data_IF_712363701162
#
_entry.id   IF_712363701162
#
_cell.length_a   1.000
_cell.length_b   1.000
_cell.length_c   1.000
_cell.angle_alpha   90.00
_cell.angle_beta   90.00
_cell.angle_gamma   90.00
#
_symmetry.space_group_name_H-M   'P 1'
#
loop_
_entity.id
_entity.type
_entity.pdbx_description
1 polymer ?
#
# COMPACT_ATOMS: atom_id res chain seq x y z
N UNK A 1 -41.65 26.02 -53.35
CA UNK A 1 -41.34 24.37 -53.16
C UNK A 1 -40.24 23.88 -53.26
N UNK A 2 -39.27 24.71 -53.96
CA UNK A 2 -37.55 24.69 -54.14
C UNK A 2 -37.28 24.60 -52.52
N UNK A 3 -37.74 25.71 -51.71
CA UNK A 3 -37.00 25.82 -50.36
C UNK A 3 -37.25 24.57 -49.10
N UNK A 4 -37.84 24.00 -49.42
CA UNK A 4 -38.87 22.92 -48.31
C UNK A 4 -38.14 21.64 -48.93
N UNK A 5 -37.98 21.19 -50.32
CA UNK A 5 -36.94 19.76 -50.73
C UNK A 5 -35.63 20.45 -50.39
N UNK A 6 -35.21 21.70 -50.17
CA UNK A 6 -33.65 21.96 -49.77
C UNK A 6 -33.54 21.87 -48.63
N UNK A 7 -34.52 21.97 -48.09
CA UNK A 7 -34.29 22.18 -46.23
C UNK A 7 -34.92 20.29 -46.25
N UNK A 8 -35.31 19.63 -46.78
CA UNK A 8 -35.49 17.86 -46.09
C UNK A 8 -34.25 17.54 -46.95
N UNK A 9 -33.40 17.52 -48.02
CA UNK A 9 -32.15 17.26 -48.19
C UNK A 9 -31.15 17.77 -47.16
N UNK A 10 -31.05 19.13 -46.92
CA UNK A 10 -29.97 19.28 -45.91
C UNK A 10 -30.45 18.12 -44.59
N UNK A 11 -31.78 18.49 -43.94
CA UNK A 11 -31.52 17.64 -42.72
C UNK A 11 -31.46 15.86 -43.21
N UNK A 12 -31.35 15.18 -44.16
CA UNK A 12 -31.16 13.97 -44.54
C UNK A 12 -29.97 14.04 -44.39
N UNK A 13 -29.15 14.72 -45.06
CA UNK A 13 -27.48 14.67 -45.05
C UNK A 13 -26.75 14.93 -43.82
N UNK A 14 -27.39 15.93 -42.81
CA UNK A 14 -27.29 15.81 -41.10
C UNK A 14 -27.72 14.42 -40.82
N UNK A 15 -28.15 14.06 -40.70
CA UNK A 15 -29.28 12.62 -40.10
C UNK A 15 -28.01 11.32 -40.73
N UNK A 16 -27.52 11.45 -42.22
CA UNK A 16 -26.76 10.83 -42.28
C UNK A 16 -25.33 10.48 -41.87
N UNK A 17 -24.56 11.52 -41.89
CA UNK A 17 -23.19 12.60 -41.45
C UNK A 17 -23.68 11.76 -39.72
N UNK A 18 -24.68 12.52 -39.46
CA UNK A 18 -24.92 11.37 -37.47
C UNK A 18 -24.71 9.90 -37.59
N UNK A 19 -25.16 8.85 -38.00
CA UNK A 19 -25.53 7.53 -38.32
C UNK A 19 -24.45 7.08 -38.76
N UNK A 20 -23.40 7.87 -40.02
CA UNK A 20 -22.41 6.97 -40.36
C UNK A 20 -21.44 7.46 -39.00
N UNK A 21 -21.87 8.09 -38.45
CA UNK A 21 -20.52 8.96 -37.32
C UNK A 21 -20.62 7.61 -36.06
N UNK A 22 -21.52 7.48 -35.74
CA UNK A 22 -22.29 6.65 -35.04
C UNK A 22 -21.49 4.72 -35.08
N UNK A 23 -21.78 4.85 -36.47
CA UNK A 23 -21.29 2.96 -37.45
C UNK A 23 -20.13 3.40 -37.17
N UNK A 24 -19.11 4.62 -37.54
CA UNK A 24 -17.43 4.27 -37.79
C UNK A 24 -17.20 4.35 -35.77
N UNK A 25 -17.69 4.83 -35.56
CA UNK A 25 -17.11 5.07 -33.66
C UNK A 25 -17.88 3.84 -32.66
N UNK A 26 -19.06 3.20 -33.12
CA UNK A 26 -19.51 2.82 -32.11
C UNK A 26 -20.25 2.82 -31.08
N UNK A 27 -20.26 4.68 -31.20
CA UNK A 27 -20.72 5.29 -29.72
C UNK A 27 -22.22 5.75 -30.39
N UNK A 28 -23.30 5.90 -29.62
CA UNK A 28 -24.55 6.57 -29.78
C UNK A 28 -24.14 8.54 -30.09
N UNK A 29 -23.32 8.59 -28.77
CA UNK A 29 -23.06 10.35 -28.89
C UNK A 29 -21.44 10.83 -29.14
N UNK A 30 -21.24 11.66 -29.66
CA UNK A 30 -19.85 11.98 -29.68
C UNK A 30 -19.18 12.86 -29.10
N UNK A 31 -20.12 13.69 -28.99
CA UNK A 31 -19.63 14.76 -28.50
C UNK A 31 -20.87 15.50 -27.09
N UNK A 32 -20.44 15.85 -26.39
CA UNK A 32 -21.55 16.11 -25.04
C UNK A 32 -22.62 16.78 -25.43
N UNK A 33 -22.32 18.16 -27.00
CA UNK A 33 -23.26 18.61 -27.10
C UNK A 33 -24.35 17.67 -28.12
N UNK A 34 -24.29 16.19 -28.29
CA UNK A 34 -25.34 15.80 -28.57
C UNK A 34 -26.52 15.59 -27.63
N UNK A 35 -26.26 15.09 -26.82
CA UNK A 35 -27.36 14.44 -25.67
C UNK A 35 -26.23 15.54 -24.41
N UNK A 36 -26.67 15.91 -23.44
CA UNK A 36 -25.96 15.97 -21.79
C UNK A 36 -26.00 15.31 -21.02
N UNK A 37 -27.70 15.31 -21.23
CA UNK A 37 -27.69 13.62 -19.85
C UNK A 37 -27.32 12.86 -20.01
N UNK A 38 -27.58 12.16 -21.28
CA UNK A 38 -26.36 10.79 -21.68
C UNK A 38 -25.14 11.08 -21.67
N UNK A 39 -24.45 12.57 -21.49
CA UNK A 39 -22.71 12.63 -21.79
C UNK A 39 -22.64 12.41 -20.39
N UNK A 40 -23.52 13.25 -19.31
CA UNK A 40 -23.05 13.22 -17.81
C UNK A 40 -23.11 12.11 -17.33
N UNK A 41 -24.22 11.05 -17.84
CA UNK A 41 -24.04 9.64 -17.28
C UNK A 41 -22.89 9.08 -17.43
N UNK A 42 -22.76 8.75 -18.61
CA UNK A 42 -21.79 8.50 -19.31
C UNK A 42 -19.84 8.42 -18.57
N UNK A 43 -20.35 9.88 -18.61
CA UNK A 43 -18.99 10.38 -17.62
C UNK A 43 -18.98 10.21 -16.06
N UNK A 44 -20.13 9.70 -15.31
CA UNK A 44 -20.30 9.51 -14.03
C UNK A 44 -19.94 8.22 -13.98
N UNK A 45 -20.54 7.32 -14.84
CA UNK A 45 -20.39 5.41 -15.14
C UNK A 45 -18.86 5.12 -15.52
N UNK A 46 -17.65 6.29 -16.30
CA UNK A 46 -16.80 6.05 -16.68
C UNK A 46 -15.68 6.41 -15.14
N UNK A 47 -16.01 7.04 -14.59
CA UNK A 47 -15.10 7.44 -13.06
C UNK A 47 -15.31 6.52 -12.24
N UNK A 48 -16.56 6.36 -11.97
CA UNK A 48 -16.64 4.93 -11.09
C UNK A 48 -16.10 3.35 -11.20
N UNK A 49 -16.15 3.31 -13.02
CA UNK A 49 -15.24 2.33 -13.34
C UNK A 49 -13.73 2.24 -13.53
N UNK A 50 -13.53 3.51 -13.33
CA UNK A 50 -12.11 4.26 -13.29
C UNK A 50 -12.00 3.34 -11.36
N UNK A 51 -12.37 3.99 -10.84
CA UNK A 51 -12.46 4.37 -9.12
C UNK A 51 -12.43 2.79 -8.93
N UNK A 52 -13.18 1.91 -9.46
CA UNK A 52 -13.30 0.71 -8.46
C UNK A 52 -12.28 -0.12 -9.43
N UNK A 53 -11.48 0.25 -10.21
CA UNK A 53 -10.67 -0.24 -11.42
C UNK A 53 -9.07 -0.61 -10.58
N UNK A 54 -9.25 0.83 -9.85
CA UNK A 54 -8.02 1.30 -8.99
C UNK A 54 -8.23 0.87 -7.69
N UNK A 55 -8.87 0.30 -7.31
CA UNK A 55 -9.46 -0.38 -6.24
C UNK A 55 -9.28 -1.26 -6.01
N UNK A 56 -9.69 -2.74 -6.92
CA UNK A 56 -9.47 -3.77 -7.24
C UNK A 56 -7.88 -4.08 -7.71
N UNK A 57 -7.70 -3.11 -8.62
CA UNK A 57 -6.72 -3.65 -9.39
C UNK A 57 -5.11 -3.28 -8.59
N UNK A 58 -5.43 -2.11 -8.13
CA UNK A 58 -4.28 -1.64 -7.02
C UNK A 58 -4.50 -1.31 -5.69
N UNK A 59 -5.54 -0.77 -5.28
CA UNK A 59 -5.46 -0.87 -3.48
C UNK A 59 -5.77 -2.04 -2.75
N UNK A 60 -6.41 -2.83 -3.05
CA UNK A 60 -6.56 -4.48 -2.66
C UNK A 60 -5.86 -5.12 -2.58
N UNK A 61 -4.26 -5.43 -3.91
CA UNK A 61 -3.46 -5.75 -3.34
C UNK A 61 -2.59 -5.81 -2.86
N UNK A 62 -2.30 -3.95 -2.97
CA UNK A 62 -1.04 -3.27 -1.87
C UNK A 62 -1.73 -3.57 -0.38
N UNK A 63 -2.74 -3.64 -0.27
CA UNK A 63 -3.57 -3.81 1.04
C UNK A 63 -3.26 -5.33 1.69
N UNK A 64 -3.24 -6.20 0.52
CA UNK A 64 -3.09 -7.77 1.09
C UNK A 64 -1.60 -7.62 1.78
N UNK A 65 -0.62 -7.39 0.49
CA UNK A 65 0.74 -7.24 0.77
C UNK A 65 1.22 -6.72 1.74
N UNK A 66 0.74 -5.47 2.31
CA UNK A 66 1.05 -4.61 3.59
C UNK A 66 1.12 -5.40 4.83
N UNK A 67 -0.35 -6.45 4.92
CA UNK A 67 -1.02 -7.15 5.95
C UNK A 67 -0.25 -8.42 5.82
N UNK A 68 0.25 -9.42 4.51
CA UNK A 68 1.03 -10.76 4.79
C UNK A 68 2.25 -10.09 5.09
N UNK A 69 3.28 -8.85 4.56
CA UNK A 69 4.33 -8.40 5.61
C UNK A 69 4.17 -8.10 6.76
N UNK A 70 3.46 -7.62 7.14
CA UNK A 70 2.85 -7.68 8.88
C UNK A 70 2.72 -8.59 9.64
N UNK A 71 2.18 -9.44 9.37
CA UNK A 71 1.43 -10.85 9.76
C UNK A 71 2.82 -11.52 9.46
N UNK A 72 3.88 -11.65 8.79
CA UNK A 72 4.88 -12.26 8.75
C UNK A 72 5.89 -12.17 10.00
N UNK A 73 6.01 -10.10 9.99
CA UNK A 73 6.89 -9.45 10.87
C UNK A 73 6.19 -9.76 12.05
N UNK A 74 5.41 -10.02 12.55
CA UNK A 74 4.64 -9.92 13.97
C UNK A 74 5.17 -11.67 14.09
N UNK A 75 5.11 -12.70 13.27
CA UNK A 75 5.17 -14.15 13.48
C UNK A 75 6.83 -14.11 14.09
N UNK A 76 7.75 -13.55 13.11
CA UNK A 76 9.15 -13.40 14.00
C UNK A 76 9.46 -12.73 15.05
N UNK A 77 8.58 -12.13 15.08
CA UNK A 77 8.69 -11.02 16.45
C UNK A 77 8.48 -12.33 17.85
N UNK A 78 7.11 -13.05 17.01
CA UNK A 78 6.80 -14.26 18.25
C UNK A 78 7.91 -15.22 18.26
N UNK A 79 8.55 -15.15 17.94
CA UNK A 79 9.61 -16.20 17.30
C UNK A 79 11.08 -16.27 17.91
N UNK A 80 11.56 -14.58 18.29
CA UNK A 80 12.91 -14.39 19.14
C UNK A 80 11.98 -13.95 20.52
N UNK A 81 10.63 -13.97 20.96
CA UNK A 81 10.45 -13.31 21.98
C UNK A 81 10.30 -14.39 22.91
N UNK A 82 10.06 -15.85 21.92
CA UNK A 82 9.95 -17.04 22.36
C UNK A 82 11.65 -17.35 22.71
N UNK A 83 12.52 -17.42 21.90
CA UNK A 83 13.97 -17.89 22.23
C UNK A 83 14.86 -17.00 22.71
N UNK A 84 13.83 -15.83 22.95
CA UNK A 84 14.92 -14.79 24.62
C UNK A 84 14.15 -15.02 25.16
N UNK A 85 12.86 -15.55 25.75
CA UNK A 85 12.42 -16.32 27.17
C UNK A 85 13.14 -17.71 27.31
N UNK A 86 13.33 -18.60 26.56
CA UNK A 86 14.30 -19.81 26.48
C UNK A 86 15.85 -19.24 26.62
N UNK A 87 16.50 -18.50 26.44
CA UNK A 87 17.71 -18.24 26.71
C UNK A 87 17.72 -17.92 28.37
N UNK A 88 17.08 -16.79 28.52
CA UNK A 88 16.76 -16.00 30.15
C UNK A 88 16.33 -17.17 30.89
N UNK A 89 15.99 -18.36 30.34
CA UNK A 89 15.20 -19.28 31.51
C UNK A 89 16.70 -20.45 31.58
N UNK A 90 17.51 -20.38 30.81
CA UNK A 90 18.82 -21.16 30.79
C UNK A 90 19.97 -20.10 31.58
N UNK A 91 19.90 -19.01 31.40
CA UNK A 91 20.73 -18.40 32.31
C UNK A 91 20.27 -17.99 34.06
N UNK A 92 18.90 -18.41 34.23
CA UNK A 92 18.77 -18.32 35.76
C UNK A 92 18.89 -19.63 35.92
N UNK A 93 19.19 -21.17 35.56
CA UNK A 93 20.29 -21.89 36.31
C UNK A 93 21.31 -21.79 36.95
N UNK A 94 21.24 -21.91 37.96
CA UNK A 94 22.48 -21.46 39.08
C UNK A 94 23.90 -22.40 38.70
N UNK A 95 23.40 -23.16 37.47
CA UNK A 95 24.95 -24.28 37.18
C UNK A 95 25.58 -24.06 36.20
N UNK A 96 25.49 -23.10 35.74
CA UNK A 96 26.30 -22.52 34.18
C UNK A 96 27.32 -21.57 35.28
N UNK A 97 28.38 -21.77 34.27
CA UNK A 97 29.86 -21.05 34.63
C UNK A 97 30.05 -19.85 34.44
N UNK A 98 30.70 -18.94 34.30
CA UNK A 98 30.66 -17.33 33.91
C UNK A 98 31.18 -17.58 32.37
N UNK A 99 31.86 -18.50 31.90
CA UNK A 99 31.92 -18.86 30.02
C UNK A 99 30.77 -18.62 29.66
N UNK A 100 29.82 -19.59 30.11
CA UNK A 100 28.56 -19.82 29.99
C UNK A 100 27.88 -19.08 29.81
N UNK A 101 27.15 -18.24 30.75
CA UNK A 101 26.50 -17.10 30.86
C UNK A 101 27.31 -16.15 30.03
N UNK A 102 28.26 -15.75 29.37
CA UNK A 102 28.55 -14.73 28.79
C UNK A 102 28.61 -15.07 26.86
N UNK A 103 28.31 -16.10 27.00
CA UNK A 103 27.64 -16.67 25.70
C UNK A 103 26.17 -16.48 25.85
N UNK A 104 25.47 -16.97 26.47
CA UNK A 104 24.00 -16.65 26.53
C UNK A 104 23.34 -15.19 26.98
N UNK A 105 24.61 -14.42 27.53
CA UNK A 105 24.26 -12.80 27.26
C UNK A 105 24.33 -12.45 25.72
N UNK A 106 25.70 -12.85 25.23
CA UNK A 106 25.67 -12.74 23.52
C UNK A 106 24.71 -12.72 22.65
N UNK A 107 24.20 -14.04 23.13
CA UNK A 107 22.60 -14.58 22.09
C UNK A 107 21.69 -13.79 22.44
N UNK A 108 21.33 -13.35 23.87
CA UNK A 108 20.20 -12.02 24.11
C UNK A 108 20.45 -11.05 23.27
N UNK A 109 21.67 -10.30 23.23
CA UNK A 109 21.99 -9.02 22.73
C UNK A 109 21.80 -9.63 21.27
N UNK A 110 21.91 -10.63 20.44
CA UNK A 110 21.81 -10.61 18.97
C UNK A 110 20.48 -11.46 19.11
N UNK A 111 19.71 -11.74 19.31
CA UNK A 111 18.29 -11.39 19.40
C UNK A 111 17.47 -9.79 19.59
N UNK A 112 17.65 -9.34 20.89
CA UNK A 112 17.74 -8.04 20.83
C UNK A 112 17.61 -7.27 19.37
N UNK A 113 18.72 -7.15 19.06
CA UNK A 113 19.28 -6.41 17.86
C UNK A 113 18.50 -7.15 16.24
N UNK A 114 17.94 -8.25 16.35
CA UNK A 114 17.63 -9.09 15.54
C UNK A 114 16.12 -8.24 15.58
N UNK A 115 15.55 -8.41 17.15
CA UNK A 115 13.67 -7.40 17.26
C UNK A 115 14.02 -6.07 16.82
N UNK A 116 14.54 -5.44 17.12
CA UNK A 116 14.71 -4.15 16.79
C UNK A 116 15.04 -4.03 15.21
N UNK A 117 15.57 -4.55 14.27
CA UNK A 117 15.58 -4.79 12.74
C UNK A 117 14.37 -5.12 12.39
N UNK A 118 13.47 -6.47 12.85
CA UNK A 118 12.41 -6.50 12.90
C UNK A 118 11.20 -5.58 12.60
N UNK A 119 11.24 -4.83 13.61
CA UNK A 119 10.44 -4.00 14.14
C UNK A 119 10.89 -2.70 13.33
N UNK A 120 12.00 -2.33 12.33
CA UNK A 120 12.22 -1.20 11.53
C UNK A 120 11.70 -2.52 10.02
N UNK A 121 11.36 -3.10 10.31
CA UNK A 121 10.74 -3.93 8.55
C UNK A 121 9.61 -2.57 7.51
N UNK A 122 10.65 -2.77 5.99
CA UNK A 122 9.80 -2.14 5.03
C UNK A 122 8.61 -2.38 4.36
N UNK A 123 8.22 -2.12 3.94
CA UNK A 123 7.29 -2.16 2.44
C UNK A 123 7.55 -1.30 1.63
N UNK A 124 8.01 -1.22 0.55
CA UNK A 124 7.74 -0.38 -0.65
C UNK A 124 8.35 1.36 -0.16
N UNK A 125 9.50 1.06 1.23
CA UNK A 125 9.94 2.57 1.40
C UNK A 125 9.12 2.80 2.73
N UNK A 126 8.13 2.37 3.32
CA UNK A 126 7.23 2.44 4.24
C UNK A 126 7.82 1.77 5.33
N UNK A 127 8.00 1.94 7.02
CA UNK A 127 7.81 1.11 7.98
C UNK A 127 6.65 0.77 8.19
N UNK A 128 6.15 -0.10 8.75
CA UNK A 128 5.18 -0.91 8.86
C UNK A 128 5.02 -1.01 10.17
N UNK A 129 6.42 -0.76 11.22
CA UNK A 129 5.12 -0.75 12.44
C UNK A 129 5.24 0.64 13.42
N UNK A 130 5.58 1.58 12.60
CA UNK A 130 5.42 3.13 13.00
C UNK A 130 4.18 3.71 13.24
N UNK A 131 3.44 3.34 13.07
CA UNK A 131 2.11 3.83 12.63
C UNK A 131 1.87 4.72 11.75
N UNK A 132 1.43 6.40 12.21
CA UNK A 132 1.21 6.99 10.98
C UNK A 132 3.24 7.76 10.66
N UNK A 133 3.69 7.56 11.08
CA UNK A 133 4.86 7.92 10.62
C UNK A 133 5.72 6.61 9.82
N UNK A 134 5.20 6.29 8.57
CA UNK A 134 6.40 5.64 8.05
C UNK A 134 7.15 5.91 7.31
N UNK A 135 7.58 7.48 7.06
CA UNK A 135 8.43 7.95 7.12
C UNK A 135 10.58 7.69 7.70
N UNK A 136 9.84 7.14 9.23
CA UNK A 136 10.84 7.25 9.81
C UNK A 136 10.73 5.77 10.56
N UNK A 137 12.25 5.12 11.02
CA UNK A 137 12.42 4.08 11.74
C UNK A 137 12.11 4.04 13.51
N UNK A 138 11.53 3.14 13.61
CA UNK A 138 10.86 2.89 15.12
C UNK A 138 11.84 3.17 15.90
N UNK A 139 13.39 2.86 16.33
CA UNK A 139 14.44 3.67 17.03
C UNK A 139 15.45 4.24 15.39
N UNK A 140 15.83 5.64 16.18
CA UNK A 140 16.91 6.04 15.58
C UNK A 140 18.38 5.76 16.08
N UNK A 141 19.26 5.35 15.67
CA UNK A 141 20.51 5.17 16.29
C UNK A 141 21.32 6.13 17.30
N UNK A 142 20.70 7.46 17.29
CA UNK A 142 21.24 8.76 17.73
C UNK A 142 20.69 8.73 19.12
N UNK A 143 19.67 7.69 19.50
CA UNK A 143 19.12 7.56 20.76
C UNK A 143 20.11 6.80 21.58
N UNK A 144 21.16 5.88 21.28
CA UNK A 144 21.97 5.28 21.78
C UNK A 144 23.09 6.09 22.23
N UNK A 145 23.77 7.27 22.12
CA UNK A 145 24.53 8.36 22.07
C UNK A 145 24.11 8.87 23.36
N UNK A 146 22.91 9.28 23.27
CA UNK A 146 22.34 9.81 24.61
C UNK A 146 22.24 9.28 26.30
N UNK A 147 22.39 7.98 25.78
CA UNK A 147 22.14 6.98 27.38
C UNK A 147 23.42 6.83 27.94
N UNK A 148 24.86 6.91 26.88
CA UNK A 148 25.97 6.19 27.11
C UNK A 148 26.19 7.92 27.83
N UNK A 149 26.19 9.09 27.31
CA UNK A 149 26.75 9.95 27.96
C UNK A 149 26.24 10.30 29.22
N UNK A 150 25.34 10.29 29.48
CA UNK A 150 24.64 10.06 31.17
C UNK A 150 25.33 9.05 32.38
N UNK A 151 25.81 8.01 31.36
CA UNK A 151 26.80 7.27 32.83
C UNK A 151 28.61 7.18 33.25
N UNK A 152 28.67 8.69 32.01
CA UNK A 152 30.28 8.86 32.93
C UNK A 152 29.91 10.02 33.48
N UNK A 153 29.68 9.96 34.36
CA UNK A 153 29.36 11.64 35.15
C UNK A 153 29.16 11.36 36.82
#
# INVERSE_FOLDING_TARGET
MQNNSLYNINNNKILQDKLSTQMSTQKAITRPSDDPVVAIRALRLRSSVSELTQYYKKNAPDAQSWIEVTGKGLSTVTDILTDMNRQANKGANKDYTSSELSIIVKQLQSLRDEFYATGNLDYAGRYVFTGYRTDTTMRSEEHTSELQSHVMI
#
